data_IF_414209272930
#
_entry.id   IF_414209272930
#
_cell.length_a   1.000
_cell.length_b   1.000
_cell.length_c   1.000
_cell.angle_alpha   90.00
_cell.angle_beta   90.00
_cell.angle_gamma   90.00
#
_symmetry.space_group_name_H-M   'P 1'
#
loop_
_entity.id
_entity.type
_entity.pdbx_description
1 polymer ?
#
# COMPACT_ATOMS: atom_id res chain seq x y z
N UNK A 1 29.93 -2.97 17.07
CA UNK A 1 29.87 -3.57 18.41
C UNK A 1 28.54 -4.06 18.24
N UNK A 2 27.70 -4.78 16.93
CA UNK A 2 26.61 -5.14 17.33
C UNK A 2 26.21 -6.11 18.09
N UNK A 3 24.98 -6.23 18.42
CA UNK A 3 24.71 -7.47 19.20
C UNK A 3 23.23 -7.85 19.12
N UNK A 4 23.31 -8.63 20.14
CA UNK A 4 21.26 -8.94 19.91
C UNK A 4 20.27 -7.68 20.87
N UNK A 5 21.08 -7.16 21.35
CA UNK A 5 20.44 -5.52 22.02
C UNK A 5 20.29 -4.48 20.80
N UNK A 6 21.73 -4.46 20.20
CA UNK A 6 21.79 -3.40 19.00
C UNK A 6 22.25 -4.35 17.93
N UNK A 7 21.04 -4.31 16.95
CA UNK A 7 21.11 -4.95 15.76
C UNK A 7 22.41 -4.61 14.70
N UNK A 8 22.35 -2.82 14.69
CA UNK A 8 23.19 -2.02 14.11
C UNK A 8 24.22 -1.38 14.78
N UNK A 9 24.92 -0.94 15.34
CA UNK A 9 26.51 -0.42 16.05
C UNK A 9 27.51 -0.28 15.11
N UNK A 10 27.79 1.22 14.91
CA UNK A 10 29.19 1.16 14.04
C UNK A 10 29.50 2.55 15.22
N UNK A 11 31.14 2.40 15.63
CA UNK A 11 31.58 2.92 16.30
C UNK A 11 32.67 3.31 15.70
N UNK A 12 33.38 4.58 15.16
CA UNK A 12 33.95 5.83 14.58
C UNK A 12 34.85 6.42 15.53
N UNK A 13 35.90 6.05 16.25
CA UNK A 13 36.72 6.62 17.23
C UNK A 13 37.73 7.41 16.58
N UNK A 14 37.68 8.57 16.66
CA UNK A 14 38.84 9.85 16.00
C UNK A 14 40.10 9.51 17.08
N UNK A 15 41.18 10.11 16.33
CA UNK A 15 42.35 9.82 17.09
C UNK A 15 42.82 10.96 18.29
N UNK A 16 41.85 11.77 18.46
CA UNK A 16 42.04 12.96 19.11
C UNK A 16 40.66 13.85 19.66
N UNK A 17 40.08 14.41 20.74
CA UNK A 17 39.16 14.65 20.86
C UNK A 17 39.11 16.06 20.15
N UNK A 18 40.55 16.63 19.87
CA UNK A 18 40.59 18.12 18.72
C UNK A 18 39.34 18.10 17.17
N UNK A 19 39.64 16.17 16.84
CA UNK A 19 39.28 16.14 15.63
C UNK A 19 37.73 16.65 15.52
N UNK A 20 37.50 17.30 14.46
CA UNK A 20 35.85 17.93 14.08
C UNK A 20 35.06 16.91 13.68
N UNK A 21 34.21 16.07 14.15
CA UNK A 21 34.07 15.01 13.67
C UNK A 21 32.62 15.07 13.12
N UNK A 22 32.06 16.77 12.97
CA UNK A 22 31.32 16.64 11.95
C UNK A 22 31.40 16.44 10.47
N UNK A 23 32.93 17.40 10.32
CA UNK A 23 33.32 17.13 9.51
C UNK A 23 34.23 15.77 8.73
N UNK A 24 34.39 14.90 9.65
CA UNK A 24 34.39 13.74 9.28
C UNK A 24 33.39 12.75 8.44
N UNK A 25 32.17 13.24 9.40
CA UNK A 25 31.09 12.49 9.02
C UNK A 25 30.28 13.01 7.51
N UNK A 26 30.58 14.37 7.40
CA UNK A 26 30.66 14.74 6.09
C UNK A 26 30.80 14.30 4.71
N UNK A 27 32.37 14.31 5.23
CA UNK A 27 33.69 13.17 4.03
C UNK A 27 32.81 12.01 4.08
N UNK A 28 32.23 11.06 5.02
CA UNK A 28 32.22 10.17 4.80
C UNK A 28 30.68 9.51 4.43
N UNK A 29 29.98 10.61 4.79
CA UNK A 29 28.66 10.13 3.86
C UNK A 29 28.96 10.73 2.24
N UNK A 30 30.11 11.73 1.99
CA UNK A 30 29.93 11.45 0.68
C UNK A 30 30.45 10.42 -0.31
N UNK A 31 31.80 9.83 0.93
CA UNK A 31 32.71 8.45 0.36
C UNK A 31 31.76 7.40 0.66
N UNK A 32 31.50 7.25 1.42
CA UNK A 32 30.30 5.32 1.82
C UNK A 32 29.27 6.03 1.98
N UNK A 33 29.05 4.34 1.91
CA UNK A 33 27.31 3.70 2.15
C UNK A 33 26.58 4.61 2.85
N UNK A 34 27.01 5.21 4.36
CA UNK A 34 26.42 5.93 5.16
C UNK A 34 25.09 6.82 4.55
N UNK A 35 25.18 7.47 3.60
CA UNK A 35 24.35 8.20 2.64
C UNK A 35 24.06 7.44 1.50
N UNK A 36 22.77 7.40 0.97
CA UNK A 36 22.51 6.85 -0.26
C UNK A 36 21.21 7.21 -1.12
N UNK A 37 21.18 7.84 -2.35
CA UNK A 37 20.43 8.21 -2.92
C UNK A 37 19.29 7.19 -3.99
N UNK A 38 18.50 7.00 -3.53
CA UNK A 38 17.25 5.94 -4.00
C UNK A 38 16.32 6.73 -5.17
N UNK A 39 16.62 5.94 -6.51
CA UNK A 39 15.98 7.16 -7.48
C UNK A 39 14.64 5.90 -7.38
N UNK A 40 13.56 7.43 -7.40
CA UNK A 40 11.79 7.09 -7.90
C UNK A 40 11.54 7.14 -8.95
N UNK A 41 11.03 6.51 -9.57
CA UNK A 41 10.42 6.30 -10.50
C UNK A 41 8.89 5.67 -10.54
N UNK A 42 7.84 6.79 -10.63
CA UNK A 42 6.34 5.87 -10.34
C UNK A 42 5.91 5.84 -11.90
N UNK A 43 6.17 4.66 -12.29
CA UNK A 43 5.48 4.23 -13.17
C UNK A 43 4.98 2.96 -13.18
N UNK A 44 3.53 3.22 -14.27
CA UNK A 44 2.65 1.68 -13.66
C UNK A 44 1.67 1.97 -14.72
N UNK A 45 0.95 0.88 -14.85
CA UNK A 45 -0.19 0.91 -15.80
C UNK A 45 -1.76 1.32 -14.98
N UNK A 46 -2.24 2.00 -16.02
CA UNK A 46 -3.79 2.94 -15.18
C UNK A 46 -4.77 1.73 -15.37
N UNK A 47 -5.99 2.42 -15.02
CA UNK A 47 -7.43 1.76 -15.36
C UNK A 47 -7.93 1.67 -16.24
N UNK A 48 -7.21 2.88 -17.59
CA UNK A 48 -6.93 3.03 -19.14
C UNK A 48 -6.13 1.66 -19.22
N UNK A 49 -5.55 1.12 -18.81
CA UNK A 49 -4.92 -0.20 -19.29
C UNK A 49 -3.14 0.54 -19.91
N UNK A 50 -2.60 1.54 -19.51
CA UNK A 50 -1.52 2.20 -20.56
C UNK A 50 -0.81 2.69 -19.61
N UNK A 51 0.96 2.32 -19.50
CA UNK A 51 1.60 2.73 -19.11
C UNK A 51 1.72 4.18 -18.64
N UNK A 52 1.83 4.63 -17.35
CA UNK A 52 2.17 6.02 -17.35
C UNK A 52 2.84 6.52 -16.47
N UNK A 53 3.65 7.41 -16.32
CA UNK A 53 4.05 7.55 -14.86
C UNK A 53 3.37 8.70 -14.06
N UNK A 54 3.00 8.43 -12.79
CA UNK A 54 1.83 9.18 -12.03
C UNK A 54 2.71 9.75 -11.06
N UNK A 55 2.16 11.09 -10.46
CA UNK A 55 2.15 11.86 -9.29
C UNK A 55 1.36 11.53 -7.85
N UNK A 56 2.41 11.32 -7.02
CA UNK A 56 0.81 10.76 -5.58
C UNK A 56 -0.42 10.95 -6.04
N UNK A 57 -1.17 12.24 -6.24
CA UNK A 57 -2.17 12.41 -6.31
C UNK A 57 -2.90 11.92 -6.96
N UNK A 58 -2.31 11.93 -8.43
CA UNK A 58 -2.90 11.03 -9.64
C UNK A 58 -2.92 9.67 -9.25
N UNK A 59 -2.15 9.20 -8.51
CA UNK A 59 -2.21 7.74 -8.17
C UNK A 59 -3.42 7.70 -7.07
N UNK A 60 -3.57 8.71 -6.15
CA UNK A 60 -4.33 8.03 -5.13
C UNK A 60 -5.81 8.11 -5.65
N UNK A 61 -6.16 9.22 -6.57
CA UNK A 61 -7.59 9.44 -6.82
C UNK A 61 -7.60 8.09 -7.70
N UNK A 62 -7.06 7.92 -8.65
CA UNK A 62 -6.90 6.12 -9.68
C UNK A 62 -7.37 5.44 -8.58
N UNK A 63 -7.07 5.23 -7.75
CA UNK A 63 -6.56 4.10 -6.86
C UNK A 63 -8.18 4.01 -6.10
N UNK A 64 -8.13 5.16 -5.47
CA UNK A 64 -10.01 5.50 -5.28
C UNK A 64 -10.97 4.96 -6.27
N UNK A 65 -10.69 5.62 -7.30
CA UNK A 65 -11.97 5.52 -8.68
C UNK A 65 -12.00 3.76 -8.82
N UNK A 66 -11.21 3.16 -8.90
CA UNK A 66 -10.94 1.92 -8.54
C UNK A 66 -11.33 0.73 -7.23
N UNK A 67 -10.96 1.86 -6.10
CA UNK A 67 -11.60 1.08 -5.46
C UNK A 67 -13.38 1.30 -5.00
N UNK A 68 -13.69 2.67 -5.26
CA UNK A 68 -15.34 2.67 -5.28
C UNK A 68 -15.95 1.39 -6.41
N UNK A 69 -15.46 1.80 -7.50
CA UNK A 69 -15.81 0.51 -8.57
C UNK A 69 -16.11 -0.82 -7.88
N UNK A 70 -14.72 -1.40 -7.58
CA UNK A 70 -14.66 -2.81 -6.47
C UNK A 70 -15.33 -3.14 -5.16
N UNK A 71 -16.04 -1.99 -4.88
CA UNK A 71 -16.81 -1.74 -3.47
C UNK A 71 -18.30 -2.58 -3.86
N UNK A 72 -18.41 -1.31 -4.64
CA UNK A 72 -20.05 -1.38 -5.79
C UNK A 72 -20.30 -2.55 -6.51
N UNK A 73 -19.19 -3.34 -6.63
CA UNK A 73 -19.59 -5.00 -7.52
C UNK A 73 -19.67 -5.65 -6.44
N UNK A 74 -18.84 -5.82 -5.03
CA UNK A 74 -19.35 -6.21 -4.12
C UNK A 74 -20.47 -6.53 -3.69
N UNK A 75 -21.08 -5.35 -3.53
CA UNK A 75 -22.14 -4.77 -2.66
C UNK A 75 -23.25 -5.40 -3.53
N UNK A 76 -23.20 -5.22 -4.82
CA UNK A 76 -24.14 -5.77 -6.15
C UNK A 76 -24.63 -6.97 -6.13
N UNK A 77 -23.30 -8.12 -5.97
CA UNK A 77 -23.25 -9.09 -5.64
C UNK A 77 -23.74 -9.61 -4.85
N UNK A 78 -23.92 -9.06 -3.63
CA UNK A 78 -25.09 -9.61 -2.56
C UNK A 78 -25.99 -9.35 -2.52
N UNK A 79 -26.56 -7.64 -2.86
CA UNK A 79 -27.80 -7.39 -3.32
C UNK A 79 -28.62 -8.78 -4.00
N UNK A 80 -27.87 -9.02 -4.96
CA UNK A 80 -28.66 -9.87 -6.01
C UNK A 80 -29.00 -11.22 -5.33
N UNK A 81 -27.76 -11.75 -4.48
CA UNK A 81 -27.83 -13.41 -3.48
C UNK A 81 -29.34 -12.87 -3.06
N UNK A 82 -29.35 -12.04 -1.79
CA UNK A 82 -30.02 -11.75 -0.91
C UNK A 82 -31.93 -11.86 -2.22
N UNK A 83 -31.30 -10.77 -3.14
CA UNK A 83 -33.12 -10.67 -4.04
C UNK A 83 -33.29 -11.92 -4.61
N UNK A 84 -32.70 -13.04 -5.05
CA UNK A 84 -32.77 -14.12 -5.59
C UNK A 84 -33.70 -15.26 -4.64
N UNK A 85 -33.01 -14.93 -3.00
CA UNK A 85 -33.75 -15.69 -1.85
C UNK A 85 -34.58 -15.40 -1.56
N UNK A 86 -35.22 -14.12 -1.85
CA UNK A 86 -36.21 -13.65 -1.20
C UNK A 86 -37.53 -14.63 -2.27
N UNK A 87 -37.09 -14.07 -3.62
CA UNK A 87 -37.82 -14.67 -4.81
C UNK A 87 -38.29 -15.85 -4.26
N UNK A 88 -37.29 -16.99 -3.72
CA UNK A 88 -37.62 -18.05 -4.02
C UNK A 88 -38.71 -18.38 -2.23
N UNK A 89 -38.32 -17.62 -1.07
CA UNK A 89 -39.34 -17.22 -0.31
C UNK A 89 -40.76 -16.88 -0.23
N UNK A 90 -40.76 -16.23 -1.10
CA UNK A 90 -42.29 -15.68 -1.97
C UNK A 90 -42.98 -16.39 -2.48
N UNK A 91 -41.71 -17.43 -3.03
CA UNK A 91 -43.08 -18.38 -3.78
C UNK A 91 -43.24 -20.03 -2.91
N UNK A 92 -42.44 -20.40 -2.07
CA UNK A 92 -42.47 -21.40 -0.62
C UNK A 92 -44.08 -20.51 -0.08
N UNK A 93 -43.90 -19.59 0.50
CA UNK A 93 -45.54 -18.96 1.09
C UNK A 93 -46.34 -18.47 0.74
N UNK A 94 -46.51 -18.84 -0.94
CA UNK A 94 -47.59 -18.53 -1.83
C UNK A 94 -48.00 -20.14 -1.84
N UNK A 95 -47.14 -21.26 -1.94
CA UNK A 95 -47.09 -22.58 -2.01
C UNK A 95 -48.33 -23.08 -0.74
N UNK A 96 -47.52 -22.70 0.65
CA UNK A 96 -47.55 -22.55 1.73
C UNK A 96 -49.38 -22.06 2.27
N UNK A 97 -49.87 -21.36 1.79
CA UNK A 97 -51.39 -20.80 1.41
C UNK A 97 -52.05 -21.38 0.91
N UNK A 98 -51.69 -22.16 -0.05
CA UNK A 98 -52.50 -22.46 -0.93
C UNK A 98 -52.60 -24.29 -0.67
N UNK A 99 -51.95 -25.02 0.10
CA UNK A 99 -51.72 -26.08 0.30
C UNK A 99 -52.67 -27.00 1.16
N UNK A 100 -54.21 -27.19 1.00
CA UNK A 100 -54.93 -27.82 1.20
C UNK A 100 -55.92 -28.02 0.04
#
# INVERSE_FOLDING_TARGET
>A
ESDHENPIRLVVTPRSNRVDIESVMKHLFATTDLEKSYRVNMNMIGLDGRPQVKNLKTLLLEWLDYRLQTTRRRLQWRLDKVLARLHILDGLLIAYLNID
#
